data_IF_559740732458
#
_entry.id   IF_559740732458
#
_cell.length_a   1.000
_cell.length_b   1.000
_cell.length_c   1.000
_cell.angle_alpha   90.00
_cell.angle_beta   90.00
_cell.angle_gamma   90.00
#
_symmetry.space_group_name_H-M   'P 1'
#
loop_
_entity.id
_entity.type
_entity.pdbx_description
1 polymer ?
#
# COMPACT_ATOMS: atom_id res chain seq x y z
N UNK A 1 -3.79 4.82 -8.37
CA UNK A 1 -2.75 5.75 -9.03
C UNK A 1 -1.75 5.08 -10.35
N UNK A 2 -0.97 3.71 -9.73
CA UNK A 2 -0.68 2.99 -10.86
C UNK A 2 -1.30 2.63 -12.39
N UNK A 3 -2.30 2.05 -11.80
CA UNK A 3 -2.95 1.71 -12.79
C UNK A 3 -3.42 2.93 -13.82
N UNK A 4 -4.25 4.42 -13.44
CA UNK A 4 -4.43 5.56 -13.97
C UNK A 4 -3.15 5.74 -14.41
N UNK A 5 -1.82 6.22 -13.76
CA UNK A 5 -0.61 6.39 -14.81
C UNK A 5 -0.46 5.49 -15.85
N UNK A 6 -0.49 4.33 -15.75
CA UNK A 6 -0.06 3.02 -17.04
C UNK A 6 -1.50 3.74 -18.15
N UNK A 7 -2.54 3.41 -17.73
CA UNK A 7 -3.75 3.72 -19.15
C UNK A 7 -3.61 5.47 -19.35
N UNK A 8 -2.77 6.27 -18.61
CA UNK A 8 -2.73 7.94 -18.97
C UNK A 8 -4.14 8.47 -19.08
N UNK A 9 -5.02 7.66 -17.68
CA UNK A 9 -5.68 8.19 -16.96
C UNK A 9 -5.83 9.55 -15.69
N UNK A 10 -6.74 10.25 -16.51
CA UNK A 10 -6.34 11.17 -15.19
C UNK A 10 -6.58 11.07 -13.70
N UNK A 11 -5.42 11.21 -12.86
CA UNK A 11 -5.36 11.20 -11.23
C UNK A 11 -6.36 11.95 -10.80
N UNK A 12 -7.61 11.34 -9.63
CA UNK A 12 -8.03 11.87 -8.85
C UNK A 12 -7.80 12.10 -7.39
N UNK A 13 -7.52 13.65 -6.57
CA UNK A 13 -6.91 13.61 -5.35
C UNK A 13 -8.41 14.05 -4.69
N UNK A 14 -9.13 13.59 -3.22
CA UNK A 14 -9.71 13.29 -2.75
C UNK A 14 -8.94 14.18 -1.23
N UNK A 15 -9.20 16.06 -1.18
CA UNK A 15 -8.87 16.21 0.02
C UNK A 15 -7.52 16.83 -0.61
N UNK A 16 -6.29 16.84 0.31
CA UNK A 16 -5.16 18.00 -0.45
C UNK A 16 -4.35 17.04 -0.38
N UNK A 17 -4.26 15.89 -0.24
CA UNK A 17 -3.18 14.99 -0.73
C UNK A 17 -2.42 14.49 0.27
N UNK A 18 -2.61 15.36 1.69
CA UNK A 18 -1.98 15.17 2.62
C UNK A 18 -2.07 13.95 3.87
N UNK A 19 -2.96 13.09 3.16
CA UNK A 19 -4.01 11.96 4.04
C UNK A 19 -2.20 10.95 4.45
N UNK A 20 -1.84 10.95 5.37
CA UNK A 20 -0.79 9.65 5.80
C UNK A 20 -1.85 8.44 5.90
N UNK A 21 -1.21 7.49 5.37
CA UNK A 21 -1.61 5.73 5.12
C UNK A 21 -0.21 4.91 5.30
N UNK A 22 -0.07 3.90 5.41
CA UNK A 22 1.02 3.01 5.89
C UNK A 22 0.81 1.85 4.72
N UNK A 23 1.80 1.84 4.38
CA UNK A 23 1.40 0.79 3.16
C UNK A 23 1.91 -0.51 3.25
N UNK A 24 1.42 -1.83 3.25
CA UNK A 24 2.13 -2.83 3.11
C UNK A 24 1.92 -3.48 1.27
N UNK A 25 2.87 -4.34 1.09
CA UNK A 25 2.90 -4.85 -0.05
C UNK A 25 2.25 -6.25 0.22
N UNK A 26 1.32 -6.66 -0.87
CA UNK A 26 0.67 -8.08 -0.57
C UNK A 26 1.30 -9.14 -0.03
N UNK A 27 2.65 -9.09 -0.84
CA UNK A 27 3.32 -10.49 0.31
C UNK A 27 3.84 -10.81 1.48
N UNK A 28 4.20 -9.38 2.07
CA UNK A 28 4.16 -9.29 3.21
C UNK A 28 2.73 -9.60 3.97
N UNK A 29 1.36 -9.26 3.57
CA UNK A 29 0.57 -9.74 4.05
C UNK A 29 0.15 -10.92 4.07
N UNK A 30 0.38 -12.13 3.05
CA UNK A 30 0.51 -13.06 2.68
C UNK A 30 1.52 -14.24 3.63
N UNK A 31 2.65 -13.77 3.66
CA UNK A 31 3.77 -14.12 4.85
C UNK A 31 3.29 -14.33 6.63
N UNK A 32 2.21 -12.90 6.37
CA UNK A 32 1.59 -13.19 7.75
C UNK A 32 0.86 -13.88 8.24
N UNK A 33 0.17 -14.36 6.72
CA UNK A 33 -1.36 -15.54 6.83
C UNK A 33 -0.88 -17.06 7.12
N UNK A 34 0.12 -17.29 6.43
CA UNK A 34 1.18 -18.57 6.31
C UNK A 34 1.67 -18.50 7.80
N UNK A 35 2.25 -17.54 8.95
CA UNK A 35 2.61 -17.75 9.53
C UNK A 35 1.77 -18.12 10.50
N UNK A 36 0.37 -17.22 10.84
CA UNK A 36 -0.63 -17.58 11.23
C UNK A 36 -0.97 -19.16 11.39
N UNK A 37 -1.33 -19.33 10.13
CA UNK A 37 -2.01 -20.63 9.94
C UNK A 37 -0.95 -21.60 10.54
N UNK A 38 0.78 -21.42 10.43
CA UNK A 38 1.50 -22.33 11.08
C UNK A 38 1.18 -22.52 12.83
N UNK A 39 0.76 -21.45 12.90
CA UNK A 39 0.61 -21.47 14.40
C UNK A 39 -0.50 -21.19 15.00
N UNK A 40 -1.40 -21.64 14.37
CA UNK A 40 -3.13 -21.72 14.54
C UNK A 40 -3.24 -21.88 16.17
N UNK A 41 -3.03 -22.52 16.43
CA UNK A 41 -3.75 -23.46 17.83
C UNK A 41 -2.94 -22.20 19.06
N UNK A 42 -1.83 -21.28 18.76
CA UNK A 42 -1.37 -20.29 20.12
C UNK A 42 -2.56 -19.00 19.38
N UNK A 43 -2.41 -19.06 18.31
CA UNK A 43 -3.31 -17.84 18.32
C UNK A 43 -4.78 -17.54 17.81
N UNK A 44 -5.40 -19.26 17.80
CA UNK A 44 -7.10 -18.93 17.81
C UNK A 44 -7.67 -18.43 18.57
N UNK A 45 -8.42 -17.41 17.75
CA UNK A 45 -9.65 -16.06 18.69
C UNK A 45 -9.16 -15.35 19.08
N UNK A 46 -7.44 -14.83 18.79
CA UNK A 46 -7.01 -13.36 19.03
C UNK A 46 -7.44 -12.69 17.43
N UNK A 47 -7.14 -11.05 17.91
CA UNK A 47 -7.56 -9.93 16.76
C UNK A 47 -6.32 -9.88 16.74
N UNK A 48 -6.19 -9.09 15.57
CA UNK A 48 -4.64 -8.80 15.26
C UNK A 48 -5.06 -7.38 13.79
N UNK A 49 -4.46 -6.34 14.12
CA UNK A 49 -4.20 -5.22 13.41
C UNK A 49 -3.07 -5.64 12.59
N UNK A 50 -2.76 -5.46 10.93
CA UNK A 50 -1.75 -5.34 10.12
C UNK A 50 -1.87 -4.21 9.04
N UNK A 51 -0.54 -4.02 8.87
CA UNK A 51 -0.30 -2.81 8.14
C UNK A 51 1.08 -2.45 7.98
N UNK A 52 1.82 -1.44 7.32
CA UNK A 52 3.25 -1.39 7.22
C UNK A 52 3.55 -0.97 8.04
N UNK A 53 2.65 -0.43 9.15
CA UNK A 53 3.12 0.83 10.49
C UNK A 53 4.06 2.02 10.12
N UNK A 54 4.63 2.41 11.52
CA UNK A 54 5.13 3.86 11.10
C UNK A 54 6.23 3.99 10.34
N UNK A 55 6.92 2.89 9.92
CA UNK A 55 8.19 2.98 9.31
C UNK A 55 7.90 2.97 7.42
N UNK A 56 6.83 2.72 7.51
CA UNK A 56 6.35 2.54 5.79
C UNK A 56 4.89 3.49 5.56
N UNK A 57 4.62 4.89 6.95
CA UNK A 57 3.73 5.53 6.61
C UNK A 57 4.02 6.48 5.45
N UNK A 58 3.37 7.32 4.38
CA UNK A 58 3.57 7.65 4.05
C UNK A 58 1.95 9.10 3.93
N UNK A 59 2.35 10.16 3.26
CA UNK A 59 1.50 11.14 2.34
C UNK A 59 0.75 10.65 1.07
N UNK A 60 -0.26 10.44 0.71
CA UNK A 60 -1.07 9.83 -0.30
C UNK A 60 -0.65 9.99 -1.66
N UNK A 61 -0.24 11.51 -1.26
CA UNK A 61 0.19 11.83 -2.72
C UNK A 61 1.17 13.19 -2.64
N UNK A 62 1.67 13.97 -1.29
CA UNK A 62 2.65 14.46 -1.23
C UNK A 62 4.42 14.07 -1.32
N UNK A 63 4.06 12.69 -0.82
CA UNK A 63 5.28 12.01 -0.74
C UNK A 63 5.44 10.81 -1.55
N UNK A 64 4.42 10.20 -1.78
CA UNK A 64 3.66 9.08 -2.89
C UNK A 64 4.06 9.46 -4.43
N UNK A 65 3.89 10.81 -4.63
CA UNK A 65 4.22 11.45 -5.96
C UNK A 65 5.60 11.35 -6.86
N UNK A 66 6.48 11.48 -5.78
CA UNK A 66 7.86 11.76 -6.38
C UNK A 66 8.19 10.31 -6.51
N UNK A 67 7.52 9.04 -6.05
CA UNK A 67 8.14 7.95 -6.36
C UNK A 67 7.47 7.60 -7.72
N UNK A 68 6.34 7.87 -7.83
CA UNK A 68 5.42 7.37 -8.86
C UNK A 68 5.99 7.99 -10.41
N UNK A 69 6.23 9.31 -10.01
CA UNK A 69 7.19 10.34 -10.99
C UNK A 69 8.28 9.24 -11.52
N UNK A 70 9.03 8.87 -10.58
CA UNK A 70 10.18 8.24 -10.75
C UNK A 70 9.94 6.58 -11.96
N UNK A 71 9.06 5.92 -11.33
CA UNK A 71 8.59 4.64 -11.80
C UNK A 71 7.71 4.69 -13.31
N UNK A 72 6.50 6.06 -13.17
CA UNK A 72 5.95 5.66 -14.17
C UNK A 72 5.96 7.22 -14.93
N UNK A 73 6.73 8.03 -15.04
CA UNK A 73 6.86 9.35 -15.93
C UNK A 73 6.45 9.24 -17.25
N UNK A 74 6.15 10.17 -17.98
CA UNK A 74 5.27 10.97 -17.53
C UNK A 74 4.29 10.80 -16.66
N UNK A 75 3.50 11.25 -15.68
CA UNK A 75 2.40 11.37 -15.23
C UNK A 75 1.46 12.54 -15.82
N UNK A 76 -0.21 11.29 -15.95
CA UNK A 76 -1.30 11.99 -16.46
C UNK A 76 -1.52 13.37 -15.67
N UNK A 77 -2.62 13.82 -15.65
CA UNK A 77 -3.41 15.16 -15.29
C UNK A 77 -3.73 14.75 -13.85
N UNK A 78 -3.35 15.62 -12.64
CA UNK A 78 -3.91 15.17 -11.59
C UNK A 78 -5.16 16.44 -11.27
N UNK A 79 -6.28 15.71 -10.61
CA UNK A 79 -7.10 16.78 -10.31
C UNK A 79 -7.50 16.19 -8.99
N UNK A 80 -7.70 17.60 -7.99
CA UNK A 80 -7.83 17.50 -6.73
C UNK A 80 -9.81 18.08 -6.45
N UNK A 81 -10.18 17.21 -5.90
CA UNK A 81 -11.96 17.29 -5.36
C UNK A 81 -11.78 17.38 -3.94
N UNK A 82 -12.91 18.07 -3.41
CA UNK A 82 -13.30 17.94 -1.89
C UNK A 82 -12.95 16.77 -1.24
N UNK A 83 -12.85 16.69 0.19
CA UNK A 83 -12.86 15.51 1.09
C UNK A 83 -14.34 14.92 0.50
N UNK A 84 -13.80 13.32 0.58
CA UNK A 84 -15.16 12.66 1.21
C UNK A 84 -15.64 12.30 2.85
N UNK A 85 -16.64 12.36 2.87
CA UNK A 85 -17.35 12.29 4.25
C UNK A 85 -16.13 11.55 5.02
N UNK A 86 -15.91 10.71 5.72
CA UNK A 86 -15.23 10.14 6.55
C UNK A 86 -13.58 9.38 6.52
N UNK A 87 -13.32 10.79 5.76
CA UNK A 87 -12.03 9.90 5.04
C UNK A 87 -10.74 10.66 6.26
N UNK A 88 -10.16 9.61 6.71
CA UNK A 88 -9.65 10.13 7.89
C UNK A 88 -8.20 10.79 7.16
N UNK A 89 -7.39 11.40 7.64
CA UNK A 89 -6.18 12.31 7.68
C UNK A 89 -5.32 11.68 8.01
N UNK A 90 -5.14 10.67 9.28
CA UNK A 90 -3.81 9.68 9.89
C UNK A 90 -4.77 8.61 10.00
N UNK A 91 -4.01 7.54 8.96
CA UNK A 91 -4.50 6.21 9.44
C UNK A 91 -2.95 5.03 9.36
N UNK A 92 -2.40 4.60 10.83
CA UNK A 92 -1.35 3.89 10.59
C UNK A 92 -1.64 2.86 11.46
N UNK A 93 -1.28 1.41 11.23
CA UNK A 93 -1.55 0.59 11.74
C UNK A 93 -0.87 0.29 13.04
N UNK A 94 -1.30 -0.04 14.24
CA UNK A 94 -0.32 -0.46 15.36
C UNK A 94 -0.41 -2.10 15.39
N UNK A 95 1.06 -2.58 14.75
CA UNK A 95 1.29 -3.82 14.38
C UNK A 95 1.99 -4.72 15.70
N UNK A 96 2.36 -4.11 16.84
CA UNK A 96 3.21 -4.82 17.15
C UNK A 96 2.55 -6.21 18.44
N UNK A 97 1.31 -6.52 18.04
CA UNK A 97 0.84 -7.78 19.25
C UNK A 97 1.02 -8.66 17.75
N UNK A 98 0.50 -8.12 16.53
CA UNK A 98 1.29 -9.39 15.42
C UNK A 98 2.50 -9.38 15.16
N UNK A 99 3.50 -8.49 15.67
CA UNK A 99 4.94 -8.69 15.27
C UNK A 99 5.32 -9.88 16.73
N UNK A 100 4.84 -9.19 18.43
CA UNK A 100 5.28 -9.96 19.25
C UNK A 100 4.70 -11.55 19.16
N UNK A 101 3.39 -11.89 18.26
CA UNK A 101 2.96 -12.87 18.61
C UNK A 101 3.19 -14.15 18.00
N UNK A 102 3.70 -13.48 16.22
CA UNK A 102 4.40 -14.11 15.07
C UNK A 102 5.55 -14.09 14.83
N UNK A 103 6.40 -13.14 15.03
CA UNK A 103 8.15 -12.63 15.12
C UNK A 103 7.59 -12.09 13.54
N UNK A 104 6.57 -11.81 13.17
CA UNK A 104 6.65 -11.20 12.02
C UNK A 104 6.58 -9.77 11.75
N UNK A 105 7.48 -9.19 10.68
CA UNK A 105 7.48 -7.72 10.63
C UNK A 105 7.46 -8.14 8.57
N UNK A 106 7.12 -6.75 8.23
CA UNK A 106 6.91 -5.60 6.65
C UNK A 106 8.64 -6.04 6.37
N UNK A 107 8.85 -6.98 5.14
CA UNK A 107 10.27 -6.84 4.55
C UNK A 107 10.16 -5.65 3.29
N UNK A 108 9.24 -6.20 2.65
CA UNK A 108 9.42 -5.50 0.80
C UNK A 108 9.33 -3.87 1.07
N UNK A 109 10.60 -3.39 0.59
CA UNK A 109 10.23 -1.79 0.91
C UNK A 109 9.10 -1.14 -0.11
N UNK A 110 8.86 -0.22 -0.06
CA UNK A 110 7.88 0.31 -0.67
C UNK A 110 8.28 0.59 -2.09
N UNK A 111 9.14 1.24 -2.82
CA UNK A 111 9.80 2.01 -3.54
C UNK A 111 10.03 -0.15 -4.66
N UNK A 112 10.60 -0.78 -3.99
CA UNK A 112 10.58 -2.06 -4.62
C UNK A 112 9.32 -2.77 -4.89
N UNK A 113 8.48 -3.13 -3.59
CA UNK A 113 7.19 -3.52 -4.16
C UNK A 113 6.18 -2.72 -5.27
N UNK A 114 6.48 -1.27 -5.80
CA UNK A 114 5.45 -0.45 -6.56
C UNK A 114 6.57 -0.61 -8.06
N UNK A 115 7.71 -1.57 -8.05
CA UNK A 115 8.41 -2.28 -9.22
C UNK A 115 7.91 -3.03 -9.12
N UNK A 116 8.11 -4.08 -8.39
CA UNK A 116 6.98 -5.71 -8.34
C UNK A 116 5.65 -5.14 -9.05
N UNK A 117 4.64 -4.40 -8.30
CA UNK A 117 3.64 -4.39 -8.91
C UNK A 117 3.51 -3.86 -10.17
N UNK A 118 4.12 -2.52 -10.59
CA UNK A 118 4.35 -2.31 -12.11
C UNK A 118 4.48 -3.28 -13.34
N UNK A 119 5.47 -4.01 -12.78
CA UNK A 119 6.25 -5.04 -13.65
C UNK A 119 4.91 -6.49 -13.43
N UNK A 120 4.00 -6.46 -12.71
CA UNK A 120 3.08 -7.44 -12.98
C UNK A 120 1.69 -6.66 -13.90
N UNK A 121 1.42 -5.56 -13.68
CA UNK A 121 0.71 -4.79 -14.59
C UNK A 121 0.83 -5.32 -15.98
N UNK A 122 2.16 -4.41 -15.94
CA UNK A 122 2.85 -4.34 -17.28
C UNK A 122 2.28 -5.95 -18.32
N UNK A 123 2.81 -6.91 -17.49
CA UNK A 123 3.17 -8.33 -18.19
C UNK A 123 1.40 -8.38 -18.31
N UNK A 124 0.35 -8.13 -17.28
CA UNK A 124 -0.76 -8.64 -17.11
C UNK A 124 -1.47 -8.01 -18.61
N UNK A 125 -1.55 -6.63 -19.17
CA UNK A 125 -1.73 -6.17 -20.04
C UNK A 125 -1.45 -6.52 -21.31
N UNK A 126 -0.58 -7.34 -21.25
CA UNK A 126 0.17 -7.59 -22.67
C UNK A 126 -0.32 -9.73 -23.35
N UNK A 127 -1.06 -9.59 -22.02
CA UNK A 127 -2.29 -10.91 -22.42
C UNK A 127 -3.18 -10.74 -23.04
N UNK A 128 -3.74 -9.56 -22.58
CA UNK A 128 -5.51 -9.14 -23.20
C UNK A 128 -5.33 -8.83 -24.84
N UNK A 129 -4.79 -9.38 -25.78
CA UNK A 129 -4.52 -8.80 -26.85
C UNK A 129 -4.75 -10.50 -27.57
#
# INVERSE_FOLDING_TARGET
FIMQALKNEAITIYGDGKQVRDILHVDDLLNAYDLAVADIERIKGEVFNIGGGVSRSLSIWSEYRPILEELCAPLPAVRFKEWRHGDQKVYISDTRKLCSALDWQPTIDLRDGLRTLLQSLKTQGKTQV
#
